data_IF_130721326815
#
_entry.id   IF_130721326815
#
_cell.length_a   1.000
_cell.length_b   1.000
_cell.length_c   1.000
_cell.angle_alpha   90.00
_cell.angle_beta   90.00
_cell.angle_gamma   90.00
#
_symmetry.space_group_name_H-M   'P 1'
#
loop_
_entity.id
_entity.type
_entity.pdbx_description
1 polymer ?
#
# COMPACT_ATOMS: atom_id res chain seq x y z
N UNK A 1 10.85 38.16 -2.70
CA UNK A 1 9.27 38.15 -2.82
C UNK A 1 8.41 37.86 -2.26
N UNK A 2 7.57 38.03 -1.11
CA UNK A 2 6.32 37.70 -0.50
C UNK A 2 5.06 37.49 -1.62
N UNK A 3 5.11 36.23 -1.48
CA UNK A 3 3.80 35.95 -1.86
C UNK A 3 2.38 36.01 -1.32
N UNK A 4 2.01 37.11 -2.03
CA UNK A 4 0.85 37.37 -1.18
C UNK A 4 -0.56 36.16 -1.18
N UNK A 5 -1.27 35.69 -0.17
CA UNK A 5 -2.32 34.54 -0.08
C UNK A 5 -2.94 35.42 -1.30
N UNK A 6 -3.58 34.12 -1.98
CA UNK A 6 -4.01 34.26 -3.85
C UNK A 6 -5.54 34.29 -2.80
N UNK A 7 -6.17 33.70 -1.13
CA UNK A 7 -7.28 33.89 -0.64
C UNK A 7 -7.14 33.59 0.51
N UNK A 8 -8.45 34.79 1.45
CA UNK A 8 -7.99 35.23 2.78
C UNK A 8 -9.21 34.13 3.18
N UNK A 9 -9.02 33.07 4.09
CA UNK A 9 -9.61 32.42 4.69
C UNK A 9 -9.69 32.72 6.20
N UNK A 10 -11.07 32.78 6.83
CA UNK A 10 -11.25 32.91 8.17
C UNK A 10 -10.94 31.80 8.70
N UNK A 11 -10.23 31.39 10.12
CA UNK A 11 -9.92 29.80 11.01
C UNK A 11 -11.33 29.57 10.76
N UNK A 12 -11.99 30.29 11.47
CA UNK A 12 -13.84 29.71 11.34
C UNK A 12 -14.17 28.93 9.64
N UNK A 13 -13.65 29.66 8.53
CA UNK A 13 -14.03 28.90 7.21
C UNK A 13 -13.61 27.73 7.03
N UNK A 14 -11.95 27.70 7.27
CA UNK A 14 -11.50 26.63 7.58
C UNK A 14 -11.70 25.49 8.14
N UNK A 15 -12.31 25.36 9.42
CA UNK A 15 -12.77 24.47 9.95
C UNK A 15 -14.40 23.94 9.53
N UNK A 16 -15.29 24.62 8.93
CA UNK A 16 -16.01 24.37 8.17
C UNK A 16 -15.68 23.68 7.14
N UNK A 17 -14.43 23.82 6.55
CA UNK A 17 -14.34 23.19 5.32
C UNK A 17 -13.38 21.77 5.86
N UNK A 18 -13.14 21.39 7.19
CA UNK A 18 -12.58 20.36 7.36
C UNK A 18 -13.89 19.39 8.18
N UNK A 19 -15.05 20.07 8.52
CA UNK A 19 -15.95 19.19 8.62
C UNK A 19 -16.94 18.42 7.52
N UNK A 20 -17.05 19.47 6.72
CA UNK A 20 -16.82 19.45 5.28
C UNK A 20 -16.08 18.05 4.68
N UNK A 21 -15.30 18.11 4.95
CA UNK A 21 -14.20 16.92 4.10
C UNK A 21 -14.53 15.77 4.78
N UNK A 22 -15.19 15.71 6.32
CA UNK A 22 -15.44 14.41 7.40
C UNK A 22 -17.05 14.00 6.80
N UNK A 23 -17.63 14.59 5.99
CA UNK A 23 -18.79 14.65 5.91
C UNK A 23 -18.87 13.75 4.43
N UNK A 24 -17.93 14.48 3.45
CA UNK A 24 -18.20 13.97 2.46
C UNK A 24 -16.93 12.60 1.92
N UNK A 25 -16.19 12.40 2.73
CA UNK A 25 -15.15 10.89 2.81
C UNK A 25 -16.21 9.95 2.40
N UNK A 26 -17.08 9.55 2.77
CA UNK A 26 -18.14 8.11 2.00
C UNK A 26 -18.55 8.43 0.52
N UNK A 27 -18.79 9.32 -0.10
CA UNK A 27 -19.05 9.75 -1.38
C UNK A 27 -17.58 8.87 -2.46
N UNK A 28 -17.08 8.82 -2.19
CA UNK A 28 -15.93 7.80 -2.80
C UNK A 28 -15.26 6.48 -2.42
N UNK A 29 -16.27 6.09 -1.46
CA UNK A 29 -16.03 4.90 -1.08
C UNK A 29 -16.89 3.91 -1.11
N UNK A 30 -18.68 4.97 -1.59
CA UNK A 30 -20.00 4.62 -2.57
C UNK A 30 -19.53 4.52 -3.87
N UNK A 31 -18.63 5.40 -4.29
CA UNK A 31 -18.71 5.38 -5.69
C UNK A 31 -18.00 4.22 -6.25
N UNK A 32 -16.49 3.68 -5.66
CA UNK A 32 -15.66 2.84 -6.24
C UNK A 32 -16.61 1.48 -5.65
N UNK A 33 -16.87 1.02 -4.40
CA UNK A 33 -18.05 -0.25 -4.38
C UNK A 33 -18.90 -0.16 -5.57
N UNK A 34 -19.84 0.76 -5.87
CA UNK A 34 -20.45 1.02 -7.21
C UNK A 34 -19.61 0.38 -7.85
N UNK A 35 -18.62 0.62 -8.70
CA UNK A 35 -17.98 0.42 -9.78
C UNK A 35 -17.47 -0.35 -9.66
N UNK A 36 -16.68 -1.14 -8.48
CA UNK A 36 -16.05 -2.75 -7.78
C UNK A 36 -17.36 -3.80 -8.48
N UNK A 37 -18.23 -3.36 -7.74
CA UNK A 37 -19.43 -4.00 -7.84
C UNK A 37 -20.27 -4.31 -9.29
N UNK A 38 -19.90 -3.61 -9.97
CA UNK A 38 -20.56 -3.21 -11.37
C UNK A 38 -19.38 -4.31 -12.52
N UNK A 39 -17.87 -3.93 -11.97
CA UNK A 39 -17.24 -4.30 -12.99
C UNK A 39 -17.49 -5.80 -12.27
N UNK A 40 -17.69 -6.20 -11.19
CA UNK A 40 -17.69 -8.05 -10.97
C UNK A 40 -18.93 -8.37 -11.19
N UNK A 41 -20.02 -7.70 -11.65
CA UNK A 41 -21.12 -8.51 -11.70
C UNK A 41 -21.21 -9.19 -13.40
N UNK A 42 -21.12 -7.60 -14.15
CA UNK A 42 -21.53 -8.21 -15.50
C UNK A 42 -20.44 -8.54 -16.02
N UNK A 43 -20.75 -9.67 -17.57
CA UNK A 43 -20.16 -10.42 -18.28
C UNK A 43 -19.30 -9.42 -18.87
N UNK A 44 -17.71 -9.63 -19.28
CA UNK A 44 -17.24 -9.45 -19.58
C UNK A 44 -17.55 -8.65 -20.95
N UNK A 45 -18.08 -9.45 -21.83
CA UNK A 45 -18.82 -9.56 -23.35
C UNK A 45 -19.15 -8.29 -23.02
N UNK A 46 -20.25 -8.08 -22.54
CA UNK A 46 -21.49 -7.07 -21.98
C UNK A 46 -20.09 -5.63 -21.77
N UNK A 47 -19.49 -5.95 -21.06
CA UNK A 47 -18.77 -4.56 -20.45
C UNK A 47 -17.92 -3.92 -22.14
N UNK A 48 -17.04 -5.02 -22.55
CA UNK A 48 -16.58 -4.47 -23.92
C UNK A 48 -17.39 -3.97 -25.04
N UNK A 49 -18.31 -4.44 -25.00
CA UNK A 49 -19.89 -4.00 -26.31
C UNK A 49 -20.26 -2.74 -25.45
N UNK A 50 -20.67 -2.62 -24.38
CA UNK A 50 -20.43 -0.94 -23.61
C UNK A 50 -19.64 0.11 -24.22
N UNK A 51 -18.71 -0.73 -23.64
CA UNK A 51 -17.24 0.72 -24.08
C UNK A 51 -16.83 0.56 -25.33
N UNK A 52 -17.12 -0.50 -26.10
CA UNK A 52 -17.14 -0.30 -27.51
C UNK A 52 -15.52 -0.52 -28.33
N UNK A 53 -15.45 -1.49 -27.34
CA UNK A 53 -13.55 -2.03 -27.38
C UNK A 53 -13.99 -3.83 -27.45
N UNK A 54 -12.67 -3.90 -28.48
CA UNK A 54 -12.49 -5.51 -29.00
C UNK A 54 -12.86 -6.28 -27.35
N UNK A 55 -13.11 -7.62 -27.56
CA UNK A 55 -13.06 -8.40 -26.56
C UNK A 55 -11.91 -9.45 -26.73
N UNK A 56 -10.42 -8.47 -26.71
CA UNK A 56 -9.27 -9.21 -27.07
C UNK A 56 -8.46 -9.67 -24.79
N UNK A 57 -6.99 -9.42 -25.17
CA UNK A 57 -6.56 -9.90 -24.12
C UNK A 57 -5.89 -8.41 -23.44
N UNK A 58 -6.22 -7.26 -24.68
CA UNK A 58 -5.77 -5.98 -24.33
C UNK A 58 -6.76 -5.81 -23.53
N UNK A 59 -8.04 -5.62 -23.55
CA UNK A 59 -9.38 -5.68 -22.87
C UNK A 59 -9.37 -6.03 -21.51
N UNK A 60 -9.00 -7.77 -21.46
CA UNK A 60 -9.13 -7.91 -20.10
C UNK A 60 -8.10 -7.18 -19.15
N UNK A 61 -6.70 -7.04 -19.49
CA UNK A 61 -6.13 -6.17 -18.70
C UNK A 61 -6.26 -5.25 -18.50
N UNK A 62 -6.97 -4.35 -19.18
CA UNK A 62 -7.58 -3.26 -18.92
C UNK A 62 -8.29 -2.99 -18.11
N UNK A 63 -9.25 -3.95 -18.26
CA UNK A 63 -10.61 -4.75 -17.04
C UNK A 63 -9.69 -4.82 -15.07
N UNK A 64 -8.61 -5.39 -15.26
CA UNK A 64 -8.13 -6.05 -13.96
C UNK A 64 -7.48 -4.67 -13.87
N UNK A 65 -6.57 -3.82 -14.80
CA UNK A 65 -6.53 -2.30 -14.14
C UNK A 65 -7.67 -1.19 -13.46
N UNK A 66 -8.50 -1.46 -14.16
CA UNK A 66 -10.03 -0.84 -13.43
C UNK A 66 -10.22 -1.45 -11.99
N UNK A 67 -10.43 -2.54 -11.89
CA UNK A 67 -10.65 -3.05 -10.69
C UNK A 67 -9.81 -2.97 -9.60
N UNK A 68 -8.25 -3.02 -9.76
CA UNK A 68 -7.20 -2.84 -9.30
C UNK A 68 -7.14 -1.75 -8.69
N UNK A 69 -7.70 0.03 -9.53
CA UNK A 69 -7.63 1.22 -8.97
C UNK A 69 -9.02 1.55 -8.24
N UNK A 70 -9.86 0.33 -8.28
CA UNK A 70 -11.59 0.64 -7.31
C UNK A 70 -11.16 0.43 -6.01
N UNK A 71 -10.19 -1.05 -6.33
CA UNK A 71 -9.47 -1.46 -4.88
C UNK A 71 -9.16 -0.59 -3.86
N UNK A 72 -7.50 0.01 -5.05
CA UNK A 72 -6.75 1.12 -4.73
C UNK A 72 -7.61 2.17 -4.04
N UNK A 73 -8.40 2.75 -4.66
CA UNK A 73 -9.32 4.12 -4.24
C UNK A 73 -10.32 3.54 -2.97
N UNK A 74 -10.75 2.57 -2.78
CA UNK A 74 -11.31 2.02 -1.56
C UNK A 74 -10.54 2.14 -0.02
N UNK A 75 -9.34 1.24 -0.47
CA UNK A 75 -8.15 1.66 0.81
C UNK A 75 -7.48 3.18 0.57
N UNK A 76 -7.54 4.08 0.16
CA UNK A 76 -6.87 5.16 0.28
C UNK A 76 -7.84 5.80 0.46
N UNK A 77 -9.07 5.78 0.49
CA UNK A 77 -10.27 5.92 1.24
C UNK A 77 -10.54 5.78 2.24
N UNK A 78 -10.40 5.01 2.82
CA UNK A 78 -10.21 4.52 4.19
C UNK A 78 -9.75 4.55 4.54
N UNK A 79 -8.23 4.95 4.62
CA UNK A 79 -6.89 5.78 5.01
C UNK A 79 -7.00 6.95 5.33
N UNK A 80 -7.84 7.70 4.10
CA UNK A 80 -7.87 9.19 4.09
C UNK A 80 -8.87 9.27 5.26
N UNK A 81 -10.50 8.55 5.23
CA UNK A 81 -11.13 8.84 6.35
C UNK A 81 -10.74 8.59 7.74
N UNK A 82 -9.88 7.67 8.33
CA UNK A 82 -9.31 7.46 9.14
C UNK A 82 -8.41 8.70 9.92
N UNK A 83 -8.02 8.41 8.91
CA UNK A 83 -6.40 10.25 9.77
C UNK A 83 -7.45 11.18 9.58
N UNK A 84 -8.34 11.93 8.65
CA UNK A 84 -9.05 12.75 9.07
C UNK A 84 -9.75 12.78 10.16
N UNK A 85 -10.23 12.01 10.28
CA UNK A 85 -11.35 12.01 12.19
C UNK A 85 -10.36 12.14 13.30
N UNK A 86 -9.37 11.08 12.72
CA UNK A 86 -7.94 11.52 13.73
C UNK A 86 -7.49 12.12 14.09
N UNK A 87 -7.37 13.58 12.78
CA UNK A 87 -6.28 14.96 12.86
C UNK A 87 -7.25 15.82 13.52
N UNK A 88 -6.82 16.79 14.57
CA UNK A 88 -7.27 17.71 14.85
C UNK A 88 -7.55 18.82 13.63
N UNK A 89 -7.76 20.09 14.06
CA UNK A 89 -7.66 21.31 12.98
C UNK A 89 -6.30 22.02 12.57
N UNK A 90 -5.51 22.14 13.33
CA UNK A 90 -3.96 22.18 13.58
C UNK A 90 -3.00 21.21 12.71
N UNK A 91 -3.00 20.27 13.55
CA UNK A 91 -2.91 18.81 12.51
C UNK A 91 -3.05 18.73 11.23
N UNK A 92 -4.07 19.11 10.61
CA UNK A 92 -4.78 18.89 9.55
C UNK A 92 -3.95 20.10 8.41
N UNK A 93 -4.27 21.19 9.31
CA UNK A 93 -2.94 22.33 8.19
C UNK A 93 -2.09 22.38 8.10
N UNK A 94 -0.96 21.33 9.54
CA UNK A 94 0.61 21.16 9.25
C UNK A 94 0.35 20.32 8.03
N UNK A 95 -0.12 19.48 7.75
CA UNK A 95 -0.50 17.81 6.92
C UNK A 95 -0.88 18.05 5.73
N UNK A 96 -1.10 19.62 5.40
CA UNK A 96 -2.18 19.27 4.15
C UNK A 96 -1.97 18.55 3.34
N UNK A 97 -0.70 18.85 2.66
CA UNK A 97 0.24 17.98 1.41
C UNK A 97 -0.10 16.32 1.16
N UNK A 98 -0.13 15.70 2.57
CA UNK A 98 -0.38 14.70 2.51
C UNK A 98 -1.89 13.96 2.16
N UNK A 99 -2.85 15.04 2.83
CA UNK A 99 -4.09 14.99 2.52
C UNK A 99 -4.81 15.42 1.05
N UNK A 100 -3.63 16.00 0.31
CA UNK A 100 -4.06 16.74 -1.06
C UNK A 100 -3.60 15.20 -2.18
N UNK A 101 -2.64 14.55 -1.40
CA UNK A 101 -1.93 13.24 -2.13
C UNK A 101 -2.87 12.13 -1.85
N UNK A 102 -3.91 11.67 -0.41
CA UNK A 102 -4.29 11.17 -0.09
C UNK A 102 -6.13 11.40 -1.26
N UNK A 103 -6.32 12.29 -1.50
CA UNK A 103 -7.60 12.88 -2.12
C UNK A 103 -7.43 12.57 -3.47
N UNK A 104 -5.78 13.03 -4.16
CA UNK A 104 -5.34 12.76 -5.23
C UNK A 104 -5.57 11.07 -5.62
N UNK A 105 -4.86 10.40 -5.07
CA UNK A 105 -4.76 8.85 -5.30
C UNK A 105 -6.38 8.13 -4.89
N UNK A 106 -7.33 9.08 -4.19
CA UNK A 106 -8.79 8.32 -3.76
C UNK A 106 -9.55 8.64 -4.63
N UNK A 107 -9.17 9.80 -5.87
CA UNK A 107 -10.03 10.27 -6.86
C UNK A 107 -11.52 11.02 -5.99
N UNK A 108 -10.90 11.65 -4.92
CA UNK A 108 -12.14 12.01 -4.05
C UNK A 108 -11.94 14.19 -4.59
N UNK A 109 -12.15 14.04 -5.64
CA UNK A 109 -12.75 15.36 -6.30
C UNK A 109 -12.79 16.58 -5.24
N UNK A 110 -13.84 16.67 -4.79
CA UNK A 110 -14.58 17.30 -4.01
C UNK A 110 -13.70 18.08 -2.59
N UNK A 111 -13.08 16.46 -2.15
CA UNK A 111 -12.30 17.09 -0.57
C UNK A 111 -10.93 17.60 -1.79
N UNK A 112 -10.25 17.01 -2.83
CA UNK A 112 -9.25 17.43 -3.33
C UNK A 112 -8.95 19.25 -3.45
N UNK A 113 -10.56 19.47 -4.00
CA UNK A 113 -10.48 20.91 -4.15
C UNK A 113 -10.38 21.83 -3.05
N UNK A 114 -11.21 21.54 -2.15
CA UNK A 114 -10.84 22.13 -1.11
C UNK A 114 -10.15 21.82 -0.11
N UNK A 115 -8.95 20.88 0.09
CA UNK A 115 -7.82 20.73 0.60
C UNK A 115 -6.51 22.17 -0.29
N UNK A 116 -6.58 22.02 -1.79
CA UNK A 116 -5.73 22.13 -2.09
C UNK A 116 -6.28 24.64 -1.83
N UNK A 117 -7.58 24.46 -1.81
CA UNK A 117 -7.46 25.93 -0.70
C UNK A 117 -7.71 26.12 0.15
N UNK A 118 -7.28 25.42 0.89
CA UNK A 118 -6.37 25.18 2.40
C UNK A 118 -4.95 25.62 2.42
N UNK A 119 -4.66 24.52 1.16
CA UNK A 119 -3.19 24.95 0.48
C UNK A 119 -2.81 26.31 0.57
N UNK A 120 -3.43 26.70 0.17
CA UNK A 120 -2.77 28.15 -0.55
C UNK A 120 -2.79 29.27 0.50
N UNK A 121 -3.44 28.58 2.11
CA UNK A 121 -3.21 29.45 3.69
C UNK A 121 -1.26 29.22 3.64
N UNK A 122 -1.15 30.22 4.06
CA UNK A 122 0.01 30.14 5.20
C UNK A 122 -0.72 30.34 6.56
N UNK A 123 -0.33 29.32 7.14
CA UNK A 123 -0.67 28.92 8.82
C UNK A 123 0.74 29.37 9.44
N UNK A 124 0.79 30.27 10.23
CA UNK A 124 2.66 29.90 11.05
C UNK A 124 2.05 29.39 12.28
N UNK A 125 2.06 28.09 12.41
CA UNK A 125 2.14 27.16 13.41
C UNK A 125 3.44 27.03 13.97
N UNK A 126 3.54 27.53 15.19
CA UNK A 126 4.27 27.54 16.18
C UNK A 126 4.73 25.78 16.40
N UNK A 127 6.11 25.18 16.06
CA UNK A 127 6.55 23.88 15.97
C UNK A 127 5.77 23.22 17.40
N UNK A 128 4.98 22.56 16.73
CA UNK A 128 4.07 21.31 17.75
C UNK A 128 5.57 20.26 18.61
N UNK A 129 6.17 20.60 19.35
CA UNK A 129 6.81 19.93 20.59
C UNK A 129 6.35 18.33 20.18
N UNK A 130 6.96 17.50 19.81
CA UNK A 130 6.49 16.22 20.22
C UNK A 130 7.04 15.74 21.69
N UNK A 131 6.57 16.50 22.40
CA UNK A 131 6.89 15.92 23.78
C UNK A 131 5.60 14.45 24.40
N UNK A 132 5.65 13.44 24.67
CA UNK A 132 5.13 12.27 25.00
C UNK A 132 3.96 12.03 24.20
N UNK A 133 3.96 11.67 22.82
CA UNK A 133 3.48 11.11 21.83
C UNK A 133 2.11 10.58 22.43
N UNK A 134 0.62 11.07 22.40
CA UNK A 134 -0.02 10.33 22.96
C UNK A 134 -0.13 8.81 22.05
N UNK A 135 -0.97 8.20 22.05
CA UNK A 135 -1.12 6.77 21.44
C UNK A 135 -1.77 7.02 20.17
N UNK A 136 -2.89 8.29 20.16
CA UNK A 136 -3.04 8.79 18.57
C UNK A 136 -2.38 9.40 17.89
N UNK A 137 -1.53 10.15 18.72
CA UNK A 137 -0.06 11.11 17.77
C UNK A 137 0.57 9.95 17.08
N UNK A 138 1.47 8.98 18.03
CA UNK A 138 2.41 7.75 17.96
C UNK A 138 1.03 6.52 16.14
N UNK A 139 0.35 6.83 16.34
CA UNK A 139 -0.55 5.96 15.36
C UNK A 139 -0.02 6.91 14.04
N UNK A 140 -0.80 7.98 13.91
CA UNK A 140 -0.43 8.96 12.69
C UNK A 140 0.75 9.02 12.13
N UNK A 141 1.79 9.25 12.96
CA UNK A 141 3.29 9.47 12.91
C UNK A 141 3.75 7.77 11.90
N UNK A 142 3.30 6.67 12.43
CA UNK A 142 3.52 5.34 11.87
C UNK A 142 2.74 4.98 10.34
N UNK A 143 1.48 6.11 10.13
CA UNK A 143 0.45 5.78 9.61
C UNK A 143 1.30 6.84 8.17
N UNK A 144 2.45 7.81 8.33
CA UNK A 144 2.59 8.56 7.56
C UNK A 144 2.33 9.99 7.56
N UNK A 145 1.40 10.25 8.64
CA UNK A 145 0.79 11.44 8.33
C UNK A 145 1.90 12.46 9.33
N UNK A 146 2.67 13.70 8.30
CA UNK A 146 3.53 14.29 8.80
C UNK A 146 3.74 15.23 7.50
N UNK A 147 4.41 16.25 7.99
CA UNK A 147 4.96 17.04 6.69
C UNK A 147 5.79 16.61 5.31
N UNK A 148 5.92 16.01 4.04
CA UNK A 148 6.44 15.05 3.33
C UNK A 148 7.52 16.42 2.99
N UNK A 149 8.23 15.99 1.97
CA UNK A 149 9.49 16.38 1.60
C UNK A 149 9.47 15.90 0.44
N UNK A 150 10.11 16.62 -0.56
CA UNK A 150 10.64 16.56 -1.84
C UNK A 150 11.58 15.33 -1.76
N UNK A 151 12.33 15.24 -1.02
CA UNK A 151 13.13 13.71 -0.22
C UNK A 151 12.51 12.67 0.15
N UNK A 152 11.16 12.52 0.60
CA UNK A 152 10.07 11.56 0.57
C UNK A 152 9.72 10.90 -0.20
N UNK A 153 9.55 11.81 -1.65
CA UNK A 153 9.04 11.26 -2.78
C UNK A 153 10.38 10.89 -3.64
N UNK A 154 11.23 10.94 -3.58
CA UNK A 154 12.77 10.42 -4.30
C UNK A 154 12.85 8.98 -3.56
N UNK A 155 12.27 8.71 -2.67
CA UNK A 155 12.74 7.57 -1.27
C UNK A 155 12.16 6.55 -2.05
N UNK A 156 10.71 6.82 -1.81
CA UNK A 156 9.61 6.03 -2.53
C UNK A 156 10.16 5.27 -4.15
N UNK A 157 9.98 6.83 -4.79
CA UNK A 157 10.27 6.13 -6.28
C UNK A 157 11.74 5.31 -6.44
N UNK A 158 12.96 5.47 -5.60
CA UNK A 158 13.76 4.85 -5.62
C UNK A 158 13.45 3.41 -5.02
N UNK A 159 12.66 2.74 -3.87
CA UNK A 159 12.43 1.44 -3.51
C UNK A 159 11.31 0.87 -4.31
N UNK A 160 10.23 1.76 -4.90
CA UNK A 160 9.59 0.95 -6.05
C UNK A 160 10.18 0.53 -7.18
N UNK A 161 11.54 1.52 -7.56
CA UNK A 161 12.24 0.69 -8.49
C UNK A 161 13.01 -0.42 -8.50
N UNK A 162 13.39 -0.46 -7.23
CA UNK A 162 14.58 -1.20 -6.76
C UNK A 162 13.44 -2.52 -6.33
N UNK A 163 11.77 -2.50 -5.68
CA UNK A 163 11.21 -3.21 -6.19
C UNK A 163 10.96 -4.11 -7.34
N UNK A 164 10.26 -3.04 -8.52
CA UNK A 164 10.54 -3.70 -9.83
C UNK A 164 11.67 -4.69 -10.07
N UNK A 165 13.18 -3.78 -9.76
CA UNK A 165 13.70 -4.74 -10.58
C UNK A 165 14.33 -5.98 -9.64
N UNK A 166 13.78 -6.08 -8.44
CA UNK A 166 13.72 -7.35 -7.67
C UNK A 166 12.39 -8.29 -8.38
N UNK A 167 11.13 -7.27 -8.36
CA UNK A 167 10.03 -8.71 -9.51
C UNK A 167 10.48 -9.21 -10.87
N UNK A 168 11.29 -8.49 -11.14
CA UNK A 168 12.04 -8.62 -12.54
C UNK A 168 12.72 -9.97 -12.66
N UNK A 169 13.68 -9.72 -11.81
CA UNK A 169 14.74 -10.68 -11.08
C UNK A 169 14.45 -12.33 -10.97
N UNK A 170 13.36 -11.73 -10.08
CA UNK A 170 12.58 -13.27 -9.92
C UNK A 170 12.16 -14.03 -10.57
N UNK A 171 11.50 -13.70 -12.07
CA UNK A 171 11.21 -14.16 -12.94
C UNK A 171 12.59 -14.72 -13.69
N UNK A 172 13.71 -15.01 -13.54
CA UNK A 172 15.24 -15.51 -13.91
C UNK A 172 15.39 -16.15 -12.82
N UNK A 173 14.77 -16.50 -11.65
CA UNK A 173 14.93 -17.42 -10.93
C UNK A 173 14.20 -19.04 -11.19
N UNK A 174 14.77 -19.98 -10.86
CA UNK A 174 14.05 -21.43 -11.01
C UNK A 174 12.83 -21.42 -10.37
N UNK A 175 11.74 -21.83 -11.10
CA UNK A 175 10.78 -21.69 -10.85
C UNK A 175 9.76 -22.83 -10.21
N UNK A 176 8.96 -23.10 -8.91
CA UNK A 176 8.72 -23.93 -8.07
C UNK A 176 7.63 -24.94 -9.68
N UNK A 177 7.26 -25.79 -9.32
CA UNK A 177 6.45 -26.28 -10.54
C UNK A 177 4.89 -25.36 -10.67
N UNK A 178 4.51 -24.99 -11.61
CA UNK A 178 3.34 -23.79 -11.46
C UNK A 178 3.33 -22.65 -11.13
N UNK A 179 4.97 -22.51 -11.03
CA UNK A 179 4.93 -21.09 -11.11
C UNK A 179 5.24 -19.98 -9.90
N UNK A 180 5.54 -20.82 -8.90
CA UNK A 180 6.08 -20.36 -7.69
C UNK A 180 7.38 -20.17 -7.49
N UNK A 181 7.56 -18.70 -7.40
CA UNK A 181 9.75 -18.07 -6.89
C UNK A 181 10.02 -17.58 -5.98
N UNK A 182 10.96 -17.58 -5.58
CA UNK A 182 11.67 -16.95 -4.22
C UNK A 182 11.22 -14.80 -4.56
N UNK A 183 10.24 -14.76 -3.41
CA UNK A 183 9.65 -13.20 -3.69
C UNK A 183 10.85 -12.56 -3.01
N UNK A 184 11.96 -12.00 -3.73
CA UNK A 184 12.30 -10.51 -3.18
C UNK A 184 11.85 -9.52 -2.83
N UNK A 185 11.01 -9.31 -3.82
CA UNK A 185 9.86 -8.08 -3.92
C UNK A 185 9.71 -7.51 -2.80
N UNK A 186 9.51 -8.38 -1.99
CA UNK A 186 9.11 -7.64 -0.36
C UNK A 186 10.10 -7.17 0.47
N UNK A 187 10.89 -7.64 0.01
CA UNK A 187 12.33 -7.17 0.76
C UNK A 187 12.35 -5.65 0.41
N UNK A 188 12.47 -4.90 -0.31
CA UNK A 188 12.19 -3.36 -0.30
C UNK A 188 11.25 -2.48 0.17
N UNK A 189 9.98 -2.90 -0.26
CA UNK A 189 8.99 -2.84 0.31
C UNK A 189 8.66 -2.90 2.00
N UNK A 190 8.67 -3.66 2.72
CA UNK A 190 8.97 -4.17 3.99
C UNK A 190 10.16 -2.82 4.32
N UNK A 191 11.21 -2.42 3.80
CA UNK A 191 12.30 -2.02 4.08
C UNK A 191 11.54 -0.18 4.42
N UNK A 192 10.88 -0.11 3.08
CA UNK A 192 10.37 1.56 3.31
C UNK A 192 9.32 1.84 4.11
N UNK A 193 8.59 0.77 4.38
CA UNK A 193 7.42 0.96 4.87
C UNK A 193 8.31 0.97 6.30
N UNK A 194 8.92 0.57 7.13
CA UNK A 194 9.25 0.31 8.73
C UNK A 194 10.46 1.70 8.36
N UNK A 195 11.51 1.90 7.65
CA UNK A 195 12.36 3.11 7.70
C UNK A 195 11.34 4.45 7.61
N UNK A 196 10.26 4.31 7.04
CA UNK A 196 9.19 5.67 6.48
C UNK A 196 8.02 5.55 7.11
N UNK A 197 7.22 5.21 6.71
CA UNK A 197 5.66 4.61 7.25
C UNK A 197 4.98 3.77 6.21
N UNK A 198 3.89 3.70 7.06
CA UNK A 198 2.93 2.65 6.25
C UNK A 198 2.14 3.31 5.28
N UNK A 199 1.88 4.41 5.04
CA UNK A 199 1.80 5.24 3.65
C UNK A 199 2.78 4.90 2.55
N UNK A 200 4.00 5.05 3.14
CA UNK A 200 5.04 5.20 2.01
C UNK A 200 5.13 4.10 1.40
N UNK A 201 5.50 2.60 2.59
CA UNK A 201 4.91 1.52 1.71
C UNK A 201 4.14 0.93 0.85
N UNK A 202 2.91 1.39 1.11
CA UNK A 202 1.66 1.38 0.64
C UNK A 202 1.98 2.13 -0.77
N UNK A 203 2.19 3.10 -1.17
CA UNK A 203 2.39 4.19 -2.09
C UNK A 203 3.37 3.18 -2.86
N UNK A 204 4.79 2.51 -2.67
CA UNK A 204 5.74 2.28 -3.07
C UNK A 204 5.21 0.75 -3.49
N UNK A 205 4.34 0.21 -3.00
CA UNK A 205 3.90 -1.35 -3.03
C UNK A 205 2.82 -1.31 -4.37
N UNK A 206 1.67 -0.57 -3.91
CA UNK A 206 0.73 0.09 -5.48
C UNK A 206 1.36 0.27 -6.63
N UNK A 207 2.28 1.23 -6.55
CA UNK A 207 2.68 1.85 -7.81
C UNK A 207 3.85 0.54 -8.66
N UNK A 208 4.39 -0.49 -7.69
CA UNK A 208 5.02 -1.35 -8.02
C UNK A 208 4.43 -2.36 -8.74
N UNK A 209 2.99 -2.53 -7.89
CA UNK A 209 2.21 -3.74 -8.62
C UNK A 209 1.73 -3.16 -9.74
N UNK A 210 1.05 -2.15 -10.16
CA UNK A 210 0.91 -1.32 -11.46
C UNK A 210 1.97 -1.64 -12.38
N UNK A 211 3.00 -1.19 -11.63
CA UNK A 211 3.98 -1.19 -13.10
C UNK A 211 4.32 -2.61 -13.57
N UNK A 212 4.57 -3.56 -12.38
CA UNK A 212 4.15 -4.96 -12.92
C UNK A 212 3.95 -5.57 -13.57
N UNK A 213 2.42 -4.64 -13.94
CA UNK A 213 1.88 -4.99 -14.88
C UNK A 213 2.48 -5.03 -16.52
N UNK A 214 3.35 -3.97 -16.83
CA UNK A 214 4.14 -4.29 -17.94
C UNK A 214 4.68 -5.40 -18.43
N UNK A 215 5.12 -6.60 -17.40
CA UNK A 215 6.11 -7.62 -17.35
C UNK A 215 5.89 -8.91 -17.36
N UNK A 216 4.26 -8.85 -16.65
CA UNK A 216 4.01 -10.22 -16.06
C UNK A 216 3.15 -10.82 -17.10
N UNK A 217 3.71 -11.88 -17.46
CA UNK A 217 3.16 -12.38 -18.98
C UNK A 217 1.60 -12.64 -18.36
N UNK A 218 1.03 -12.50 -19.83
CA UNK A 218 -0.57 -12.54 -19.75
C UNK A 218 -0.94 -13.89 -19.76
N UNK A 219 -0.40 -14.82 -19.54
CA UNK A 219 -0.73 -16.09 -18.77
C UNK A 219 -1.11 -16.00 -17.51
N UNK A 220 -0.51 -15.21 -16.49
CA UNK A 220 -0.60 -15.75 -15.24
C UNK A 220 -1.19 -14.35 -14.68
N UNK A 221 -2.20 -13.70 -15.50
CA UNK A 221 -3.54 -13.32 -15.20
C UNK A 221 -4.71 -13.90 -15.61
N UNK A 222 -5.21 -14.35 -15.15
CA UNK A 222 -6.00 -14.95 -15.43
C UNK A 222 -7.66 -14.41 -15.21
N UNK A 223 -7.45 -13.89 -14.39
CA UNK A 223 -8.64 -13.10 -14.00
C UNK A 223 -8.34 -11.58 -12.73
N UNK A 224 -8.88 -10.81 -12.94
CA UNK A 224 -8.76 -9.18 -12.12
C UNK A 224 -8.38 -10.06 -10.37
N UNK A 225 -9.37 -11.13 -10.15
CA UNK A 225 -9.68 -11.56 -8.58
C UNK A 225 -7.98 -12.17 -8.64
N UNK A 226 -7.38 -13.26 -9.60
CA UNK A 226 -5.83 -13.71 -9.77
C UNK A 226 -5.08 -12.11 -9.44
N UNK A 227 -5.15 -11.35 -10.44
CA UNK A 227 -4.33 -10.25 -10.16
C UNK A 227 -4.08 -9.65 -8.79
N UNK A 228 -4.97 -9.06 -8.07
CA UNK A 228 -5.45 -8.80 -6.92
C UNK A 228 -5.13 -9.35 -5.88
N UNK A 229 -5.25 -11.23 -5.84
CA UNK A 229 -4.69 -11.65 -4.57
C UNK A 229 -3.58 -12.05 -4.78
N UNK A 230 -2.56 -12.29 -6.20
CA UNK A 230 -1.46 -12.77 -6.04
C UNK A 230 -0.64 -11.78 -6.38
N UNK A 231 -0.76 -10.29 -6.79
CA UNK A 231 0.16 -9.85 -7.03
C UNK A 231 -0.16 -7.93 -6.27
N UNK A 232 -1.47 -7.78 -6.44
CA UNK A 232 -1.77 -6.47 -5.70
C UNK A 232 -1.52 -6.31 -4.07
N UNK A 233 -2.35 -7.04 -3.68
CA UNK A 233 -2.48 -7.30 -2.38
C UNK A 233 -1.30 -7.90 -1.77
N UNK A 234 -0.27 -8.74 -2.05
CA UNK A 234 1.05 -9.10 -1.41
C UNK A 234 1.64 -7.93 -1.63
N UNK A 235 2.16 -7.05 -2.94
CA UNK A 235 2.59 -5.98 -2.69
C UNK A 235 2.47 -4.36 -1.40
N UNK A 236 1.12 -5.05 -1.29
CA UNK A 236 0.95 -3.76 -0.50
C UNK A 236 0.86 -4.16 1.12
N UNK A 237 0.73 -5.29 1.22
CA UNK A 237 1.19 -5.69 3.04
C UNK A 237 2.01 -5.57 3.14
N UNK A 238 3.37 -5.35 3.09
CA UNK A 238 4.35 -5.01 3.85
C UNK A 238 4.42 -3.56 4.20
N UNK A 239 3.54 -3.17 4.06
CA UNK A 239 3.23 -1.22 4.73
C UNK A 239 2.78 -1.87 5.89
N UNK A 240 2.45 -3.08 6.83
CA UNK A 240 1.97 -3.34 7.92
C UNK A 240 2.90 -3.33 8.74
N UNK A 241 4.65 -3.24 8.62
CA UNK A 241 6.01 -2.78 9.13
C UNK A 241 5.72 -1.52 9.69
N UNK A 242 5.17 -0.36 8.95
CA UNK A 242 5.43 0.70 9.27
C UNK A 242 4.74 1.08 10.57
N UNK A 243 3.45 0.33 10.99
CA UNK A 243 2.94 0.19 12.43
C UNK A 243 3.65 -0.64 13.71
N UNK A 244 4.35 -1.06 12.70
CA UNK A 244 5.48 -1.97 14.32
C UNK A 244 6.67 -1.27 14.66
N UNK A 245 6.87 -0.34 13.80
CA UNK A 245 8.30 0.39 13.76
C UNK A 245 8.61 0.81 15.23
N UNK A 246 8.13 1.49 16.27
CA UNK A 246 7.91 2.15 17.18
C UNK A 246 8.10 1.00 18.16
N UNK A 247 7.84 -0.45 18.12
CA UNK A 247 7.89 -1.63 19.07
C UNK A 247 9.88 -2.16 18.93
N UNK A 248 10.32 -1.68 18.04
CA UNK A 248 11.74 -2.40 17.93
C UNK A 248 13.16 -1.29 18.43
N UNK A 249 12.17 -0.19 18.54
CA UNK A 249 13.63 1.14 19.55
C UNK A 249 13.82 0.69 20.96
N UNK A 250 14.36 -0.60 21.32
CA UNK A 250 14.36 -1.05 22.65
C UNK A 250 15.68 -1.35 22.78
N UNK A 251 16.25 -0.72 24.01
CA UNK A 251 17.49 -0.31 24.61
C UNK A 251 18.05 -2.29 24.58
N UNK A 252 16.68 -3.07 24.91
CA UNK A 252 17.45 -4.32 24.51
C UNK A 252 17.36 -4.92 23.08
N UNK A 253 19.32 -5.43 22.63
CA UNK A 253 19.40 -6.27 21.29
C UNK A 253 18.34 -7.29 21.12
N UNK A 254 18.05 -7.87 21.91
CA UNK A 254 17.05 -9.26 21.21
C UNK A 254 15.67 -9.03 21.08
N UNK A 255 15.25 -8.23 21.79
CA UNK A 255 13.47 -7.72 21.95
C UNK A 255 13.69 -6.60 20.50
N UNK A 256 14.48 -6.15 20.04
CA UNK A 256 14.45 -5.78 18.90
C UNK A 256 14.44 -7.37 17.36
N UNK A 257 15.24 -7.86 17.55
CA UNK A 257 15.53 -9.33 16.72
C UNK A 257 14.08 -9.96 16.71
N UNK A 258 13.44 -10.36 18.08
CA UNK A 258 12.30 -10.96 18.27
C UNK A 258 11.14 -9.76 17.53
N UNK A 259 11.18 -8.58 17.50
CA UNK A 259 10.06 -7.35 16.96
C UNK A 259 10.42 -7.82 15.34
N UNK A 260 11.36 -7.65 14.84
CA UNK A 260 11.75 -8.48 13.05
C UNK A 260 10.98 -9.73 12.83
N UNK A 261 11.27 -10.66 13.46
CA UNK A 261 10.95 -11.65 13.72
C UNK A 261 9.38 -11.98 13.33
N UNK A 262 9.10 -11.28 14.44
CA UNK A 262 7.40 -10.42 13.95
C UNK A 262 6.76 -10.23 13.09
N UNK A 263 7.36 -9.34 12.57
CA UNK A 263 7.10 -8.25 11.38
C UNK A 263 7.34 -9.13 10.05
N UNK A 264 8.33 -9.72 9.94
CA UNK A 264 8.20 -10.85 8.82
C UNK A 264 7.22 -11.68 8.78
N UNK A 265 7.46 -12.72 9.97
CA UNK A 265 6.29 -13.76 9.96
C UNK A 265 4.84 -13.11 9.89
N UNK A 266 5.10 -11.59 9.80
CA UNK A 266 3.19 -11.23 10.17
C UNK A 266 2.82 -10.89 8.47
N UNK A 267 4.03 -10.02 8.04
CA UNK A 267 3.81 -9.88 6.73
C UNK A 267 3.25 -11.34 5.90
N UNK A 268 4.73 -12.41 5.42
CA UNK A 268 4.37 -13.46 5.58
C UNK A 268 3.25 -14.40 5.33
N UNK A 269 2.60 -14.58 6.48
CA UNK A 269 1.38 -15.29 7.39
C UNK A 269 0.26 -13.99 6.08
N UNK A 270 0.06 -13.10 5.86
CA UNK A 270 -0.71 -12.17 5.22
C UNK A 270 -0.47 -12.97 3.82
N UNK A 271 0.36 -12.57 3.12
CA UNK A 271 0.15 -12.79 1.78
C UNK A 271 0.12 -14.56 1.35
N UNK A 272 0.74 -15.46 2.29
CA UNK A 272 0.24 -16.72 2.07
C UNK A 272 -1.39 -16.83 2.51
N UNK A 273 -2.14 -16.07 3.42
CA UNK A 273 -3.42 -16.13 3.25
C UNK A 273 -3.80 -16.28 2.18
N UNK A 274 -3.31 -14.76 1.06
CA UNK A 274 -4.19 -14.01 0.14
C UNK A 274 -4.09 -15.23 -1.10
N UNK A 275 -2.40 -16.31 -1.23
CA UNK A 275 -2.08 -16.53 -2.38
C UNK A 275 -3.23 -18.23 -2.31
N UNK A 276 -2.96 -18.30 -0.91
CA UNK A 276 -3.79 -19.70 -1.18
C UNK A 276 -5.63 -19.96 -1.27
N UNK A 277 -6.04 -18.31 -1.04
CA UNK A 277 -7.43 -18.30 -1.12
C UNK A 277 -7.54 -18.25 -3.01
N UNK A 278 -5.99 -17.31 -3.66
CA UNK A 278 -6.37 -17.50 -5.00
C UNK A 278 -5.94 -18.80 -5.76
N UNK A 279 -4.51 -19.53 -5.12
CA UNK A 279 -4.73 -20.95 -5.57
C UNK A 279 -6.32 -21.64 -5.48
N UNK A 280 -6.82 -22.11 -4.21
CA UNK A 280 -7.67 -22.76 -4.09
C UNK A 280 -8.92 -22.67 -4.53
N UNK A 281 -9.22 -20.71 -5.49
CA UNK A 281 -10.30 -20.86 -5.87
C UNK A 281 -10.13 -20.40 -7.29
N UNK A 282 -9.10 -20.09 -7.68
CA UNK A 282 -9.31 -19.52 -9.02
C UNK A 282 -7.57 -21.19 -9.97
N UNK A 283 -6.75 -20.40 -9.60
CA UNK A 283 -5.67 -21.69 -10.14
C UNK A 283 -6.12 -23.18 -10.12
N UNK A 284 -6.61 -23.91 -9.33
CA UNK A 284 -6.72 -25.15 -8.81
C UNK A 284 -7.98 -25.34 -9.76
N UNK A 285 -9.16 -24.31 -9.70
CA UNK A 285 -9.93 -24.85 -11.10
C UNK A 285 -9.58 -23.99 -12.51
N UNK A 286 -9.32 -23.97 -12.92
CA UNK A 286 -8.73 -23.34 -13.75
C UNK A 286 -7.73 -24.42 -14.54
N UNK A 287 -6.89 -24.97 -13.99
CA UNK A 287 -5.43 -25.99 -13.75
C UNK A 287 -6.14 -27.18 -13.31
N UNK A 288 -7.04 -27.77 -13.36
CA UNK A 288 -6.91 -29.37 -11.96
C UNK A 288 -5.98 -30.09 -12.36
N UNK A 289 -5.65 -30.34 -13.52
CA UNK A 289 -4.40 -31.07 -13.75
C UNK A 289 -2.92 -30.88 -12.91
N UNK A 290 -3.08 -29.27 -12.16
CA UNK A 290 -1.86 -29.15 -11.37
C UNK A 290 -2.06 -30.00 -10.22
N UNK A 291 -3.17 -30.09 -9.97
CA UNK A 291 -3.34 -30.70 -8.44
C UNK A 291 -2.54 -31.92 -8.18
N UNK A 292 -2.00 -32.04 -7.10
CA UNK A 292 -1.30 -33.31 -7.07
C UNK A 292 -2.62 -34.54 -6.77
N UNK A 293 -1.79 -35.75 -7.30
CA UNK A 293 -2.92 -36.89 -6.87
C UNK A 293 -3.24 -36.78 -5.46
N UNK A 294 -4.53 -37.31 -4.91
CA UNK A 294 -5.31 -37.29 -3.52
C UNK A 294 -5.21 -35.87 -2.84
N UNK A 295 -4.96 -34.98 -3.86
CA UNK A 295 -4.77 -33.21 -3.03
C UNK A 295 -6.61 -32.93 -3.53
N UNK A 296 -6.94 -32.33 -2.44
CA UNK A 296 -8.28 -31.52 -2.99
C UNK A 296 -7.80 -30.08 -3.19
N UNK A 297 -8.24 -29.34 -4.18
CA UNK A 297 -7.72 -27.97 -4.39
C UNK A 297 -7.63 -26.84 -3.15
N UNK A 298 -7.66 -26.89 -1.96
CA UNK A 298 -7.80 -26.42 -0.84
C UNK A 298 -6.36 -26.83 -0.04
N UNK A 299 -6.10 -28.26 -0.28
CA UNK A 299 -4.82 -29.25 0.42
C UNK A 299 -3.74 -28.66 -0.25
N UNK A 300 -4.05 -28.92 -1.58
CA UNK A 300 -2.96 -28.59 -2.53
C UNK A 300 -2.65 -26.71 -2.22
N UNK A 301 -2.96 -26.31 -2.41
CA UNK A 301 -3.41 -24.76 -2.47
C UNK A 301 -2.20 -24.55 -0.63
N UNK A 302 -2.60 -24.84 0.64
CA UNK A 302 -2.20 -24.67 1.38
C UNK A 302 -0.86 -25.18 1.74
N UNK A 303 -0.58 -26.49 0.92
CA UNK A 303 0.56 -27.03 1.03
C UNK A 303 1.72 -26.03 0.26
N UNK A 304 0.92 -26.47 -1.13
CA UNK A 304 2.08 -25.15 -2.05
C UNK A 304 2.94 -23.77 -1.68
N UNK A 305 1.38 -22.93 -1.28
CA UNK A 305 2.10 -21.68 -1.46
C UNK A 305 2.53 -22.02 0.17
N UNK A 306 2.19 -22.73 1.16
CA UNK A 306 3.27 -22.75 2.13
C UNK A 306 5.21 -23.19 2.03
N UNK A 307 5.48 -24.30 0.86
CA UNK A 307 6.44 -23.89 0.91
C UNK A 307 6.92 -23.03 -0.11
N UNK A 308 6.76 -22.26 -0.98
CA UNK A 308 6.45 -20.95 -1.30
C UNK A 308 7.14 -19.81 -0.51
N UNK A 309 5.77 -19.61 0.98
CA UNK A 309 6.02 -18.71 1.58
C UNK A 309 7.10 -18.97 2.44
N UNK A 310 6.85 -19.66 3.46
CA UNK A 310 7.51 -20.09 4.35
C UNK A 310 8.64 -21.09 4.30
N UNK A 311 8.78 -21.69 3.41
CA UNK A 311 10.11 -22.40 3.17
C UNK A 311 11.04 -22.01 2.09
N UNK A 312 10.89 -20.75 1.21
CA UNK A 312 11.31 -20.31 0.25
C UNK A 312 11.84 -18.92 0.41
N UNK A 313 10.51 -18.28 0.94
CA UNK A 313 10.72 -16.51 0.58
C UNK A 313 11.11 -16.10 2.51
N UNK A 314 10.49 -16.38 3.22
CA UNK A 314 10.42 -16.14 4.55
C UNK A 314 11.95 -15.94 5.25
N UNK A 315 12.85 -17.07 4.90
CA UNK A 315 14.31 -17.33 5.40
C UNK A 315 15.14 -16.51 4.44
N UNK A 316 14.86 -15.83 3.70
CA UNK A 316 15.03 -14.78 3.10
C UNK A 316 14.86 -13.44 3.51
N UNK A 317 13.83 -13.51 3.53
CA UNK A 317 13.24 -12.28 4.47
C UNK A 317 14.06 -11.71 6.07
N UNK A 318 14.08 -12.79 6.45
CA UNK A 318 14.68 -13.04 7.83
C UNK A 318 15.94 -12.57 8.05
N UNK A 319 16.55 -12.75 7.30
CA UNK A 319 18.25 -12.70 6.70
C UNK A 319 18.56 -11.30 6.48
N UNK A 320 17.46 -10.59 5.31
CA UNK A 320 17.78 -9.61 4.85
C UNK A 320 17.35 -8.08 5.17
N UNK A 321 16.43 -8.41 5.77
CA UNK A 321 15.61 -7.36 6.20
C UNK A 321 16.10 -7.32 7.25
N UNK A 322 16.54 -7.96 8.77
CA UNK A 322 17.12 -7.06 10.01
C UNK A 322 18.41 -6.74 9.58
N UNK A 323 19.43 -7.07 8.78
CA UNK A 323 20.55 -6.51 8.39
C UNK A 323 20.47 -5.39 7.42
N UNK A 324 19.10 -5.13 6.74
CA UNK A 324 19.29 -3.53 6.18
C UNK A 324 18.79 -2.63 6.68
N UNK A 325 18.03 -3.29 7.81
CA UNK A 325 16.79 -2.41 9.00
C UNK A 325 18.50 -2.11 9.80
N UNK A 326 19.10 -2.67 10.01
CA UNK A 326 20.39 -2.26 11.55
C UNK A 326 21.05 -1.20 10.74
N UNK A 327 21.29 -1.29 9.54
CA UNK A 327 22.29 -0.25 8.53
C UNK A 327 21.31 0.91 8.40
N UNK A 328 20.00 0.88 7.84
CA UNK A 328 19.67 1.77 7.21
C UNK A 328 18.81 3.04 8.14
N UNK A 329 18.12 1.95 9.47
CA UNK A 329 17.10 2.42 10.45
C UNK A 329 17.91 3.56 10.89
N UNK A 330 19.14 3.50 11.41
CA UNK A 330 20.16 4.88 12.02
C UNK A 330 20.39 5.94 11.26
N UNK A 331 20.37 5.54 9.98
CA UNK A 331 20.41 6.87 8.86
C UNK A 331 19.41 7.84 8.98
N UNK A 332 17.95 6.97 8.76
CA UNK A 332 16.78 7.77 8.83
C UNK A 332 16.01 8.13 9.88
N UNK A 333 16.62 7.56 10.94
CA UNK A 333 15.93 8.23 12.09
C UNK A 333 16.25 8.90 12.65
N UNK A 334 17.78 9.29 12.28
CA UNK A 334 18.32 10.27 12.70
C UNK A 334 18.19 11.95 11.93
N UNK A 335 17.53 11.17 10.42
CA UNK A 335 16.81 12.47 9.52
C UNK A 335 15.03 13.01 10.40
N UNK A 336 14.78 11.76 11.20
CA UNK A 336 13.54 12.04 11.61
C UNK A 336 12.96 12.68 12.83
N UNK A 337 14.25 11.94 13.46
CA UNK A 337 14.09 12.63 15.09
C UNK A 337 14.89 14.06 15.36
N UNK A 338 15.26 14.21 13.70
CA UNK A 338 15.27 16.13 14.04
C UNK A 338 14.14 17.07 13.87
N UNK A 339 12.77 16.32 13.62
CA UNK A 339 12.01 16.47 13.58
C UNK A 339 11.11 16.90 14.74
N UNK A 340 11.33 16.10 15.40
CA UNK A 340 10.71 15.92 17.00
C UNK A 340 11.16 16.39 18.03
N UNK A 341 12.45 16.97 17.46
CA UNK A 341 13.20 18.31 18.85
C UNK A 341 12.87 19.58 18.34
#
# INVERSE_FOLDING_TARGET
MEQKPIFKCTVKQQRIVLWYNKLTIFIPIGLYLGFLITLSVLPLTTLSTILHLEHDQNFKSLWVFFIAICVFGIMFSIIYTISTWLTTYEEYINYKMQFIILNFISLNIINLISNIIIYSYEVKISDVLFAKASKKKRFLINLGIWKWKTFDFVIIAMFAAVTLVLAFLETMLPNLPHGGSIALKYIPLTIIAFIHSALAGFITGAISALMSLLFIPSGFIVSPWSYLLDYFIPMIVPMIAGFMRFKVNNDKKYITYINYIIICFSIISLIYVSQVLVGALIWTTLFPDSVWPDYTNWLYSIVYNFIHSFIFTYPIMQIVIPLSLRSLAPVFWQRYLKYEG
#
